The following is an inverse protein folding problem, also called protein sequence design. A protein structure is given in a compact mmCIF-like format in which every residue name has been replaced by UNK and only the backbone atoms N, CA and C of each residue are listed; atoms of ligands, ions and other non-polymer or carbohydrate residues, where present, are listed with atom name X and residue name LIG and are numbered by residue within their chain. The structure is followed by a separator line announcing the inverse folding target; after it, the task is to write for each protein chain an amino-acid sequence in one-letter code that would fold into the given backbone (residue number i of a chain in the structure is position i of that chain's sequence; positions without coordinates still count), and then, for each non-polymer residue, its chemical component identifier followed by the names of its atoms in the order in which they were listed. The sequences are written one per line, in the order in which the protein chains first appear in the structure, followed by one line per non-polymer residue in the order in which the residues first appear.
data_IF_430932392946
#
_entry.id   IF_430932392946
#
_cell.length_a   1.000
_cell.length_b   1.000
_cell.length_c   1.000
_cell.angle_alpha   90.00
_cell.angle_beta   90.00
_cell.angle_gamma   90.00
#
_symmetry.space_group_name_H-M   'P 1'
#
loop_
_entity.id
_entity.type
_entity.pdbx_description
1 polymer ?
#
# COMPACT_ATOMS: atom_id res chain seq x y z
N UNK A 1 19.83 -12.96 0.70
CA UNK A 1 18.81 -13.73 -0.16
C UNK A 1 18.08 -12.87 -0.93
N UNK A 2 17.48 -11.92 -0.63
CA UNK A 2 16.56 -11.22 -1.63
C UNK A 2 17.03 -9.79 -2.03
N UNK A 3 18.75 -9.39 -1.66
CA UNK A 3 19.41 -8.27 -1.88
C UNK A 3 18.58 -6.81 -2.13
N UNK A 4 18.67 -6.79 -3.13
CA UNK A 4 18.12 -4.85 -3.60
C UNK A 4 17.00 -5.23 -3.88
N UNK A 5 16.23 -6.13 -3.37
CA UNK A 5 14.66 -6.49 -3.79
C UNK A 5 14.15 -6.30 -2.53
N UNK A 6 14.79 -6.64 -1.03
CA UNK A 6 14.67 -7.09 0.27
C UNK A 6 13.52 -5.58 0.63
N UNK A 7 14.03 -4.09 0.18
CA UNK A 7 13.09 -3.22 0.82
C UNK A 7 12.17 -3.00 0.33
N UNK A 8 11.89 -3.33 -0.74
CA UNK A 8 10.72 -3.14 -1.51
C UNK A 8 9.47 -3.98 -0.84
N UNK A 9 9.82 -5.44 -0.91
CA UNK A 9 9.68 -6.47 -0.17
C UNK A 9 9.05 -6.42 1.02
N UNK A 10 9.84 -6.14 1.56
CA UNK A 10 9.74 -5.93 3.14
C UNK A 10 8.77 -4.68 3.71
N UNK A 11 8.74 -3.43 2.82
CA UNK A 11 7.77 -2.44 2.74
C UNK A 11 6.50 -3.15 2.57
N UNK A 12 6.10 -3.49 1.26
CA UNK A 12 4.80 -4.21 0.77
C UNK A 12 4.48 -5.34 1.81
N UNK A 13 5.17 -6.19 2.76
CA UNK A 13 4.93 -6.84 3.54
C UNK A 13 4.26 -6.25 4.98
N UNK A 14 4.93 -5.22 5.25
CA UNK A 14 4.78 -4.60 6.65
C UNK A 14 3.65 -4.16 6.64
N UNK A 15 3.18 -3.44 5.36
CA UNK A 15 1.88 -3.12 5.32
C UNK A 15 0.86 -4.11 5.31
N UNK A 16 0.67 -4.83 4.10
CA UNK A 16 -0.11 -5.65 3.84
C UNK A 16 -0.80 -6.84 4.85
N UNK A 17 0.64 -7.24 5.56
CA UNK A 17 0.61 -8.41 6.68
C UNK A 17 -0.01 -7.27 7.97
N UNK A 18 0.52 -6.13 8.32
CA UNK A 18 -0.53 -4.84 8.90
C UNK A 18 -1.90 -4.92 8.72
N UNK A 19 -2.27 -5.08 7.52
CA UNK A 19 -3.95 -4.98 7.26
C UNK A 19 -4.40 -6.21 7.46
N UNK A 20 -4.07 -7.38 7.25
CA UNK A 20 -4.07 -8.86 7.85
C UNK A 20 -4.61 -8.83 9.48
N UNK A 21 -3.41 -8.39 10.14
CA UNK A 21 -3.18 -8.51 11.58
C UNK A 21 -4.10 -7.44 12.22
N UNK A 22 -4.13 -6.59 11.60
CA UNK A 22 -5.57 -5.37 12.14
C UNK A 22 -6.85 -6.61 11.96
N UNK A 23 -7.28 -6.84 10.62
CA UNK A 23 -8.48 -8.17 10.79
C UNK A 23 -8.55 -9.17 11.78
N UNK A 24 -6.81 -9.88 12.07
CA UNK A 24 -6.94 -10.83 12.79
C UNK A 24 -7.45 -10.04 14.20
N UNK A 25 -6.79 -8.75 14.99
CA UNK A 25 -6.80 -8.41 16.03
C UNK A 25 -8.37 -7.92 16.05
N UNK A 26 -9.34 -7.80 15.21
CA UNK A 26 -10.53 -7.26 15.48
C UNK A 26 -11.50 -8.74 15.29
N UNK A 27 -10.93 -10.00 14.78
CA UNK A 27 -11.54 -11.19 15.27
C UNK A 27 -11.41 -11.52 16.07
N UNK A 28 -10.64 -11.12 17.37
CA UNK A 28 -10.50 -11.38 17.99
C UNK A 28 -10.47 -10.70 19.57
N UNK A 29 -11.86 -9.77 19.11
CA UNK A 29 -12.24 -9.12 19.94
C UNK A 29 -11.15 -7.94 20.75
N UNK A 30 -10.19 -7.96 19.98
CA UNK A 30 -9.29 -6.77 20.75
C UNK A 30 -9.36 -5.66 20.35
N UNK A 31 -9.97 -5.26 19.24
CA UNK A 31 -10.20 -4.04 18.29
C UNK A 31 -11.32 -3.64 17.99
N UNK A 32 -12.18 -2.65 18.32
CA UNK A 32 -13.71 -2.35 17.70
C UNK A 32 -14.07 -3.06 16.30
N UNK A 33 -15.29 -3.57 16.10
CA UNK A 33 -15.61 -4.13 14.70
C UNK A 33 -15.93 -2.85 13.55
N UNK A 34 -16.43 -1.50 14.37
CA UNK A 34 -16.65 -0.46 13.71
C UNK A 34 -15.42 -0.20 12.45
N UNK A 35 -13.84 -0.62 13.34
CA UNK A 35 -12.74 -0.34 12.00
C UNK A 35 -12.50 -1.09 10.86
N UNK A 36 -13.28 -2.09 10.72
CA UNK A 36 -13.59 -2.92 9.93
C UNK A 36 -13.59 -2.38 8.39
N UNK A 37 -14.20 -2.07 8.34
CA UNK A 37 -14.32 -0.99 6.88
C UNK A 37 -13.39 0.12 6.64
N UNK A 38 -12.83 1.27 7.76
CA UNK A 38 -13.13 2.17 7.58
C UNK A 38 -10.58 1.90 7.71
N UNK A 39 -10.54 0.96 7.93
CA UNK A 39 -8.99 0.55 7.74
C UNK A 39 -8.85 0.30 6.26
N UNK A 40 -9.81 -0.35 6.04
CA UNK A 40 -9.44 -1.13 4.53
C UNK A 40 -9.91 0.49 3.45
N UNK A 41 -10.82 1.32 4.24
CA UNK A 41 -10.76 2.48 2.52
C UNK A 41 -9.68 3.53 3.40
N UNK A 42 -9.18 3.51 4.68
CA UNK A 42 -7.94 4.46 5.27
C UNK A 42 -6.82 4.05 4.10
N UNK A 43 -6.35 2.64 4.00
CA UNK A 43 -5.50 2.39 3.37
C UNK A 43 -5.48 2.23 1.99
N UNK A 44 -6.62 2.06 0.93
CA UNK A 44 -7.07 2.82 -0.26
C UNK A 44 -6.64 3.94 -0.30
N UNK A 45 -7.06 4.72 0.35
CA UNK A 45 -6.76 6.23 0.46
C UNK A 45 -4.93 6.29 0.27
N UNK A 46 -4.23 5.81 1.37
CA UNK A 46 -2.75 5.81 2.27
C UNK A 46 -2.07 4.89 0.63
N UNK A 47 -2.08 3.83 -0.32
CA UNK A 47 -1.97 3.60 -1.18
C UNK A 47 -1.60 4.87 -2.54
N UNK A 48 -2.76 5.95 -2.72
CA UNK A 48 -2.36 6.87 -3.36
C UNK A 48 -1.45 8.02 -3.12
N UNK A 49 -1.77 7.88 -1.90
CA UNK A 49 -0.53 9.05 -0.76
C UNK A 49 0.77 8.78 -1.08
N UNK A 50 1.35 7.59 -0.67
CA UNK A 50 2.35 7.31 -1.11
C UNK A 50 3.21 6.85 -1.95
N UNK A 51 2.03 6.37 -3.35
CA UNK A 51 3.08 5.80 -4.68
C UNK A 51 3.10 7.64 -5.22
N UNK A 52 2.85 8.73 -4.51
CA UNK A 52 3.29 9.71 -4.98
C UNK A 52 4.68 10.20 -5.01
N UNK A 53 5.52 9.80 -3.84
CA UNK A 53 6.65 9.19 -3.72
C UNK A 53 7.75 9.09 -4.76
N UNK A 54 7.01 8.19 -5.61
CA UNK A 54 7.38 7.92 -7.00
C UNK A 54 7.77 6.43 -6.69
N UNK A 55 8.13 5.80 -7.77
CA UNK A 55 8.86 4.38 -8.06
C UNK A 55 10.07 4.17 -7.80
N UNK A 56 10.57 5.44 -7.70
CA UNK A 56 12.15 4.76 -7.13
C UNK A 56 11.96 4.28 -5.85
N UNK A 57 11.66 4.83 -4.65
CA UNK A 57 11.48 4.59 -3.38
C UNK A 57 11.31 3.44 -3.14
N UNK A 58 11.55 2.44 -1.83
CA UNK A 58 10.56 1.36 -1.70
C UNK A 58 9.46 1.22 -1.26
N UNK A 59 9.01 2.31 -0.75
CA UNK A 59 7.76 2.35 0.08
C UNK A 59 6.51 2.63 -0.96
N UNK A 60 6.77 3.34 -2.04
CA UNK A 60 6.55 3.94 -3.23
C UNK A 60 6.10 2.67 -4.02
N UNK A 61 7.02 1.51 -4.17
CA UNK A 61 7.50 0.50 -5.21
C UNK A 61 6.12 -0.37 -4.27
N UNK A 62 6.15 -0.77 -2.56
CA UNK A 62 5.37 -1.45 -2.22
C UNK A 62 4.14 -1.00 -2.32
N UNK A 63 3.72 0.02 -2.41
CA UNK A 63 2.33 0.27 -1.85
C UNK A 63 1.64 0.41 -4.01
N UNK A 64 2.39 0.44 -4.56
CA UNK A 64 2.07 0.33 -6.06
C UNK A 64 1.71 -1.67 -6.51
N UNK A 65 2.48 -1.93 -5.81
CA UNK A 65 2.11 -3.68 -5.65
C UNK A 65 1.05 -4.20 -5.09
N UNK A 66 0.68 -3.31 -3.77
CA UNK A 66 -0.19 -3.52 -3.37
C UNK A 66 -1.70 -3.04 -4.00
N UNK A 67 -1.66 -2.40 -4.29
CA UNK A 67 -2.77 -1.25 -4.80
C UNK A 67 -2.68 -2.41 -5.91
N UNK A 68 -1.76 -2.40 -7.16
CA UNK A 68 -2.02 -3.25 -8.49
C UNK A 68 -2.87 -4.81 -8.08
N UNK A 69 -1.91 -5.57 -6.82
CA UNK A 69 -2.60 -6.59 -6.56
C UNK A 69 -4.05 -6.45 -6.13
N UNK A 70 -4.74 -5.70 -4.87
CA UNK A 70 -5.96 -5.79 -4.80
C UNK A 70 -6.52 -5.10 -6.00
N UNK A 71 -6.06 -4.63 -6.89
CA UNK A 71 -7.02 -4.22 -8.30
C UNK A 71 -7.22 -5.12 -8.77
N UNK A 72 -6.00 -6.02 -9.28
CA UNK A 72 -6.67 -7.31 -9.85
C UNK A 72 -7.15 -8.30 -9.42
N UNK A 73 -7.54 -8.44 -8.15
CA UNK A 73 -8.60 -8.93 -7.33
C UNK A 73 -9.84 -8.78 -7.21
N UNK A 74 -9.78 -7.38 -7.81
CA UNK A 74 -11.27 -7.00 -7.83
C UNK A 74 -11.78 -5.99 -6.48
N UNK A 75 -10.64 -6.32 -5.64
CA UNK A 75 -11.04 -5.44 -4.43
C UNK A 75 -11.20 -4.53 -3.87
N UNK A 76 -10.33 -3.42 -5.28
CA UNK A 76 -10.37 -2.33 -5.22
C UNK A 76 -11.15 -2.00 -6.79
N UNK A 77 -12.25 -1.17 -6.60
CA UNK A 77 -12.73 -0.69 -8.18
C UNK A 77 -12.45 0.36 -8.47
N UNK A 78 -12.45 0.91 -9.82
CA UNK A 78 -12.20 2.15 -10.06
C UNK A 78 -13.72 2.45 -10.98
N UNK A 79 -14.14 3.35 -10.44
CA UNK A 79 -15.44 4.06 -11.05
C UNK A 79 -15.96 4.84 -12.36
N UNK A 80 -16.88 4.66 -12.60
CA UNK A 80 -16.61 5.72 -14.00
C UNK A 80 -16.72 6.78 -13.77
N UNK A 81 -16.69 7.78 -12.83
CA UNK A 81 -16.37 9.11 -12.30
C UNK A 81 -15.17 9.59 -11.74
N UNK A 82 -14.29 8.19 -11.80
CA UNK A 82 -12.94 8.41 -11.82
C UNK A 82 -12.42 8.20 -9.78
N UNK A 83 -13.53 7.62 -9.62
CA UNK A 83 -13.18 7.44 -7.79
C UNK A 83 -12.83 6.20 -7.90
N UNK A 84 -12.75 5.96 -6.60
CA UNK A 84 -12.20 4.30 -5.93
C UNK A 84 -12.88 4.29 -4.90
N UNK A 85 -13.72 2.81 -4.58
CA UNK A 85 -13.75 2.04 -3.51
C UNK A 85 -13.69 0.56 -2.93
N UNK A 86 -14.12 0.13 -1.86
CA UNK A 86 -13.43 -1.19 -1.70
C UNK A 86 -14.81 -2.01 -1.84
N UNK A 87 -14.44 -3.39 -2.35
CA UNK A 87 -15.39 -4.71 -2.53
C UNK A 87 -14.87 -5.09 -1.20
N UNK A 88 -15.83 -4.92 -0.47
CA UNK A 88 -15.83 -5.71 1.08
C UNK A 88 -15.89 -7.24 1.02
N UNK A 89 -16.21 -8.12 0.18
CA UNK A 89 -16.67 -9.25 0.01
C UNK A 89 -15.40 -10.05 -0.60
N UNK A 90 -14.35 -8.84 -1.56
CA UNK A 90 -13.05 -9.63 -1.80
C UNK A 90 -12.09 -9.07 -1.28
N UNK A 91 -11.84 -7.91 -0.28
CA UNK A 91 -10.88 -7.57 0.15
C UNK A 91 -9.96 -8.31 1.68
N UNK A 92 -11.24 -8.82 1.96
CA UNK A 92 -10.07 -10.01 2.93
C UNK A 92 -9.20 -11.52 2.07
N UNK A 93 -10.09 -11.97 1.31
CA UNK A 93 -9.19 -12.38 0.63
C UNK A 93 -7.53 -11.95 -0.14
N UNK A 94 -8.49 -10.91 -0.76
CA UNK A 94 -6.88 -10.33 -1.94
C UNK A 94 -5.93 -10.07 -0.87
N UNK A 95 -5.87 -9.41 0.48
CA UNK A 95 -4.70 -9.09 1.37
C UNK A 95 -4.81 -10.57 2.11
N UNK A 96 -5.19 -11.53 2.45
CA UNK A 96 -4.63 -12.43 2.90
C UNK A 96 -3.59 -13.61 1.39
N UNK A 97 -4.58 -13.48 0.46
CA UNK A 97 -3.46 -13.80 -0.67
C UNK A 97 -2.02 -13.29 -1.18
N UNK A 98 -1.86 -12.22 -0.87
CA UNK A 98 -0.74 -11.31 -0.81
C UNK A 98 0.31 -11.33 0.03
N UNK A 99 0.08 -11.55 1.49
CA UNK A 99 0.52 -11.68 2.41
C UNK A 99 0.94 -13.30 2.40
N UNK A 100 0.46 -13.76 1.65
CA UNK A 100 0.86 -15.13 1.56
C UNK A 100 2.04 -15.65 1.11
N UNK A 101 1.80 -14.46 -0.47
CA UNK A 101 2.91 -14.82 -1.54
C UNK A 101 3.86 -14.02 -1.35
N UNK A 102 4.02 -12.66 -0.31
CA UNK A 102 5.66 -12.53 0.10
C UNK A 102 6.03 -13.11 0.85
N UNK A 103 5.36 -13.55 2.12
CA UNK A 103 6.07 -14.82 3.31
C UNK A 103 6.18 -15.82 2.52
N UNK A 104 5.95 -16.21 1.35
CA UNK A 104 6.18 -17.61 0.89
C UNK A 104 7.67 -17.33 0.35
N UNK A 105 7.48 -15.92 -0.09
CA UNK A 105 8.61 -16.01 -1.11
C UNK A 105 10.21 -15.67 -0.26
N UNK A 106 9.56 -14.96 0.60
CA UNK A 106 10.68 -14.13 1.66
C UNK A 106 11.33 -15.88 2.65
N UNK A 107 10.38 -16.74 3.01
CA UNK A 107 10.31 -18.06 3.66
C UNK A 107 11.86 -18.66 2.72
N UNK A 108 11.22 -18.90 1.20
CA UNK A 108 12.33 -19.30 0.66
C UNK A 108 13.23 -18.89 0.12
N UNK A 109 13.83 -17.50 0.81
CA UNK A 109 14.69 -16.23 -0.06
C UNK A 109 14.76 -16.84 -1.40
N UNK A 110 13.45 -16.51 -2.53
CA UNK A 110 13.24 -16.82 -3.93
C UNK A 110 13.56 -15.33 -4.49
N UNK A 111 14.69 -15.03 -4.75
CA UNK A 111 15.19 -13.61 -5.29
C UNK A 111 14.57 -13.47 -6.47
N UNK A 112 14.39 -14.70 -7.89
CA UNK A 112 13.85 -15.04 -8.89
C UNK A 112 12.01 -14.64 -8.93
N UNK A 113 11.37 -15.23 -7.47
CA UNK A 113 10.04 -15.07 -7.47
C UNK A 113 9.77 -13.32 -6.87
N UNK A 114 10.25 -12.72 -6.23
CA UNK A 114 10.52 -11.28 -5.76
C UNK A 114 10.44 -10.62 -7.08
N UNK A 115 11.66 -11.05 -7.97
CA UNK A 115 11.90 -10.03 -8.88
C UNK A 115 10.70 -10.22 -9.86
N UNK A 116 9.92 -11.15 -10.27
CA UNK A 116 8.76 -11.08 -11.08
C UNK A 116 7.72 -10.68 -10.60
N UNK A 117 7.40 -10.59 -9.42
CA UNK A 117 6.31 -10.23 -8.54
C UNK A 117 6.58 -8.67 -8.35
N UNK A 118 7.68 -7.90 -8.63
CA UNK A 118 7.96 -6.37 -7.93
C UNK A 118 7.85 -6.05 -9.93
N UNK A 119 8.67 -6.73 -10.78
CA UNK A 119 8.03 -6.60 -12.02
C UNK A 119 6.92 -6.34 -12.70
N UNK A 120 5.92 -7.35 -12.53
CA UNK A 120 4.59 -7.28 -12.73
C UNK A 120 3.78 -5.90 -11.82
N UNK A 121 4.30 -5.95 -10.59
CA UNK A 121 2.85 -5.20 -9.99
C UNK A 121 3.43 -3.58 -9.66
N UNK A 122 5.17 -3.61 -9.48
CA UNK A 122 5.68 -2.21 -9.19
C UNK A 122 5.43 -1.19 -10.42
N UNK A 123 4.49 -1.18 -10.94
CA UNK A 123 4.38 -0.32 -12.24
C UNK A 123 3.11 0.92 -12.16
N UNK A 124 3.34 2.16 -12.61
CA UNK A 124 2.39 3.07 -12.44
C UNK A 124 1.07 2.84 -13.59
N UNK A 125 0.08 1.95 -13.25
CA UNK A 125 -0.86 1.27 -14.20
C UNK A 125 -2.13 2.53 -14.41
N UNK A 126 -2.64 2.49 -15.13
CA UNK A 126 -3.84 3.46 -15.56
C UNK A 126 -4.83 3.83 -14.52
N UNK A 127 -5.14 2.89 -13.65
CA UNK A 127 -6.00 3.80 -12.21
C UNK A 127 -5.13 3.95 -11.20
N UNK A 128 -4.03 3.95 -11.35
CA UNK A 128 -3.01 4.78 -10.19
C UNK A 128 -2.65 5.79 -11.24
N UNK A 129 -2.54 6.26 -12.26
CA UNK A 129 -2.35 7.52 -13.12
C UNK A 129 -3.63 8.19 -12.90
N UNK A 130 -4.67 7.90 -13.14
CA UNK A 130 -6.09 8.50 -13.03
C UNK A 130 -5.95 9.20 -11.37
N UNK A 131 -5.97 8.65 -10.55
CA UNK A 131 -5.89 9.03 -9.49
C UNK A 131 -4.54 10.01 -8.98
N UNK A 132 -3.74 10.13 -9.68
CA UNK A 132 -2.42 10.46 -9.68
C UNK A 132 -2.52 12.08 -10.26
N UNK A 133 -3.89 12.07 -11.19
CA UNK A 133 -3.50 13.14 -11.92
C UNK A 133 -4.12 13.94 -11.58
N UNK A 134 -5.73 13.33 -10.86
CA UNK A 134 -6.78 13.93 -10.11
C UNK A 134 -6.27 14.61 -8.57
N UNK A 135 -5.07 14.34 -8.35
CA UNK A 135 -4.63 14.79 -6.93
C UNK A 135 -3.46 15.89 -7.60
N UNK A 136 -2.87 15.76 -8.40
CA UNK A 136 -2.33 17.31 -9.28
C UNK A 136 -3.00 18.03 -10.02
N UNK A 137 -4.28 18.17 -10.57
CA UNK A 137 -4.85 18.99 -10.96
C UNK A 137 -5.56 19.86 -9.53
N UNK A 138 -5.81 19.40 -8.33
CA UNK A 138 -6.14 20.07 -7.19
C UNK A 138 -4.99 20.51 -6.27
N UNK A 139 -3.82 20.37 -6.66
CA UNK A 139 -2.45 20.52 -6.45
C UNK A 139 -2.67 20.12 -4.54
N UNK A 140 -2.50 19.31 -4.34
CA UNK A 140 -2.56 18.34 -3.23
C UNK A 140 -1.10 18.07 -2.62
N UNK A 141 -0.71 18.85 -1.68
CA UNK A 141 0.47 19.01 -1.12
C UNK A 141 1.13 16.86 -1.29
N UNK A 142 1.92 16.58 -1.60
CA UNK A 142 2.91 15.56 -1.43
C UNK A 142 3.24 14.70 -0.15
N UNK A 143 4.22 15.76 0.67
CA UNK A 143 4.12 15.52 2.14
C UNK A 143 4.37 16.60 2.42
N UNK A 144 5.42 17.05 3.90
CA UNK A 144 5.54 17.75 4.74
C UNK A 144 6.48 18.52 4.52
N UNK A 145 7.44 19.66 4.51
CA UNK A 145 8.44 20.42 5.15
C UNK A 145 8.12 20.87 6.74
N UNK A 146 8.90 20.12 7.50
CA UNK A 146 8.36 20.55 8.62
C UNK A 146 9.72 21.74 8.96
N UNK A 147 8.99 22.58 10.15
CA UNK A 147 9.60 23.97 10.96
C UNK A 147 9.64 23.59 12.12
N UNK A 148 10.80 23.03 12.73
CA UNK A 148 11.33 22.81 13.58
C UNK A 148 11.67 24.13 14.91
N UNK A 149 10.24 25.03 15.22
CA UNK A 149 10.94 26.10 15.98
C UNK A 149 11.12 26.34 17.24
N UNK A 150 10.93 24.97 17.84
CA UNK A 150 11.74 24.49 19.20
C UNK A 150 12.98 24.13 18.97
N UNK A 151 13.36 23.98 17.69
CA UNK A 151 15.25 23.47 17.71
C UNK A 151 15.59 24.43 17.31
N UNK A 152 15.08 25.88 16.53
CA UNK A 152 15.41 26.77 16.11
C UNK A 152 15.72 27.79 17.38
N UNK A 153 15.09 27.77 18.42
CA UNK A 153 15.02 27.84 19.91
C UNK A 153 16.28 28.00 20.82
N UNK A 154 16.50 26.45 20.58
CA UNK A 154 17.48 25.73 21.71
C UNK A 154 18.84 26.32 20.60
N UNK A 155 19.10 26.44 19.25
CA UNK A 155 20.56 27.20 19.24
C UNK A 155 20.87 28.48 18.92
N UNK A 156 19.79 29.15 19.42
CA UNK A 156 19.83 30.42 20.02
C UNK A 156 20.21 30.88 20.77
#
# INVERSE_FOLDING_TARGET
ELQELHSAMEEAKADIVGLWALKFLIGRDLLPKSLVKSMYVSFLAGCFRSVRFGLEESHGKGQALQFNWLFEKEAFILHSDDTFSVDFDKVEGAVESLSTEILTIQARGDKEAASLLLQKYCTMTQPLKVALQKLENVQVPVDIAPTFTAVNKLLQ
#
